data_IF_549023151222
#
_entry.id   IF_549023151222
#
_cell.length_a   1.000
_cell.length_b   1.000
_cell.length_c   1.000
_cell.angle_alpha   90.00
_cell.angle_beta   90.00
_cell.angle_gamma   90.00
#
_symmetry.space_group_name_H-M   'P 1'
#
loop_
_entity.id
_entity.type
_entity.pdbx_description
1 polymer ?
#
# COMPACT_ATOMS: atom_id res chain seq x y z
N UNK A 1 -0.56 -15.47 11.63
CA UNK A 1 -1.39 -15.89 11.01
C UNK A 1 -2.03 -14.97 9.51
N UNK A 2 -2.75 -15.40 8.55
CA UNK A 2 -2.91 -15.04 7.63
C UNK A 2 -4.39 -14.74 7.85
N UNK A 3 -4.83 -13.50 7.00
CA UNK A 3 -5.63 -12.80 7.12
C UNK A 3 -6.52 -13.80 6.49
N UNK A 4 -8.22 -14.07 6.83
CA UNK A 4 -9.25 -14.18 5.86
C UNK A 4 -9.84 -12.95 5.19
N UNK A 5 -9.56 -13.37 4.18
CA UNK A 5 -10.36 -12.61 3.01
C UNK A 5 -11.57 -12.05 2.75
N UNK A 6 -11.86 -11.08 1.97
CA UNK A 6 -13.09 -10.30 2.58
C UNK A 6 -14.50 -10.95 2.20
N UNK A 7 -15.20 -11.48 2.69
CA UNK A 7 -16.73 -12.38 2.12
C UNK A 7 -17.08 -11.49 1.52
N UNK A 8 -17.64 -12.02 0.50
CA UNK A 8 -18.95 -10.95 -0.15
C UNK A 8 -19.97 -11.18 0.32
N UNK A 9 -20.32 -10.03 0.72
CA UNK A 9 -21.74 -9.89 0.98
C UNK A 9 -22.68 -9.15 0.27
N UNK A 10 -23.69 -9.83 -0.35
CA UNK A 10 -24.29 -9.44 -1.03
C UNK A 10 -25.63 -8.75 0.04
N UNK A 11 -26.16 -7.97 -1.29
CA UNK A 11 -27.39 -6.92 -0.90
C UNK A 11 -28.38 -7.65 0.59
N UNK A 12 -28.48 -7.25 1.33
CA UNK A 12 -30.13 -7.30 1.67
C UNK A 12 -30.30 -6.05 2.89
N UNK A 13 -31.41 -5.37 2.52
CA UNK A 13 -32.46 -4.22 2.90
C UNK A 13 -32.95 -5.16 4.20
N UNK A 14 -32.48 -4.81 5.35
CA UNK A 14 -33.68 -5.08 6.69
C UNK A 14 -33.81 -4.11 7.60
N UNK A 15 -35.09 -2.93 7.55
CA UNK A 15 -35.39 -2.14 8.88
C UNK A 15 -35.82 -2.82 9.80
N UNK A 16 -35.85 -2.32 10.97
CA UNK A 16 -37.08 -2.79 12.21
C UNK A 16 -36.69 -3.26 13.28
N UNK A 17 -36.77 -2.73 14.27
CA UNK A 17 -36.51 -2.98 16.04
C UNK A 17 -36.52 -4.70 16.22
N UNK A 18 -35.60 -4.30 17.54
CA UNK A 18 -35.18 -5.35 18.29
C UNK A 18 -34.21 -5.49 19.17
N UNK A 19 -34.80 -4.97 20.39
CA UNK A 19 -33.89 -4.73 21.34
C UNK A 19 -34.15 -6.70 22.02
N UNK A 20 -32.68 -7.76 22.04
CA UNK A 20 -32.51 -8.48 22.71
C UNK A 20 -30.82 -8.69 23.13
N UNK A 21 -30.73 -8.16 24.43
CA UNK A 21 -29.48 -8.52 24.97
C UNK A 21 -29.52 -10.21 24.74
N UNK A 22 -28.17 -10.91 23.89
CA UNK A 22 -28.00 -11.95 23.74
C UNK A 22 -26.21 -12.04 23.58
N UNK A 23 -26.06 -13.25 24.67
CA UNK A 23 -24.95 -13.41 24.45
C UNK A 23 -23.70 -12.94 23.96
N UNK A 24 -22.39 -12.74 24.48
CA UNK A 24 -21.20 -12.51 24.03
C UNK A 24 -20.98 -13.14 22.91
N UNK A 25 -20.89 -12.21 22.20
CA UNK A 25 -20.25 -12.91 20.69
C UNK A 25 -18.98 -12.27 20.86
N UNK A 26 -18.56 -13.55 20.68
CA UNK A 26 -16.94 -12.80 20.74
C UNK A 26 -16.63 -12.09 19.32
N UNK A 27 -16.47 -11.13 19.89
CA UNK A 27 -15.65 -9.70 18.40
C UNK A 27 -15.24 -10.93 17.33
N UNK A 28 -15.79 -10.94 16.46
CA UNK A 28 -15.02 -11.36 14.97
C UNK A 28 -14.62 -9.89 14.69
N UNK A 29 -13.92 -9.38 15.22
CA UNK A 29 -13.25 -8.27 14.75
C UNK A 29 -11.83 -8.53 15.22
N UNK A 30 -11.07 -9.82 14.50
CA UNK A 30 -9.71 -10.65 15.40
C UNK A 30 -8.61 -9.59 14.07
N UNK A 31 -8.73 -8.57 13.06
CA UNK A 31 -7.92 -8.87 12.34
C UNK A 31 -6.75 -7.43 13.24
N UNK A 32 -6.71 -7.99 14.50
CA UNK A 32 -5.90 -6.62 15.22
C UNK A 32 -4.59 -6.00 14.74
N UNK A 33 -4.50 -5.13 15.46
CA UNK A 33 -3.14 -3.91 14.70
C UNK A 33 -1.96 -4.97 14.31
N UNK A 34 -1.66 -6.09 15.10
CA UNK A 34 -0.81 -6.76 14.32
C UNK A 34 -0.76 -8.19 13.11
N UNK A 35 -2.12 -7.89 12.79
CA UNK A 35 -1.94 -8.84 11.62
C UNK A 35 -0.71 -8.54 10.50
N UNK A 36 -0.04 -9.59 9.91
CA UNK A 36 0.74 -9.51 8.76
C UNK A 36 0.09 -8.87 7.51
N UNK A 37 -0.95 -9.51 6.88
CA UNK A 37 -1.11 -8.75 6.21
C UNK A 37 -1.99 -7.43 5.31
N UNK A 38 -1.49 -6.56 6.94
CA UNK A 38 -2.00 -5.52 7.01
C UNK A 38 -0.70 -4.05 6.79
N UNK A 39 0.60 -4.68 6.29
CA UNK A 39 1.83 -4.22 5.88
C UNK A 39 1.77 -2.89 5.05
N UNK A 40 1.10 -2.70 4.17
CA UNK A 40 1.35 -1.90 3.67
C UNK A 40 0.67 -0.15 4.39
N UNK A 41 -0.76 -0.57 4.72
CA UNK A 41 -1.24 0.34 5.88
C UNK A 41 -0.87 0.67 6.82
N UNK A 42 0.58 -0.26 7.38
CA UNK A 42 1.24 -0.27 8.88
C UNK A 42 2.20 0.71 8.35
N UNK A 43 2.73 0.73 7.06
CA UNK A 43 4.05 1.45 6.81
C UNK A 43 4.73 0.23 7.75
N UNK A 44 4.72 -1.09 7.46
CA UNK A 44 5.65 -2.33 7.98
C UNK A 44 6.12 -2.21 6.81
N UNK A 45 7.23 -1.86 6.23
CA UNK A 45 8.08 -1.64 5.10
C UNK A 45 9.55 -1.84 5.43
N UNK A 46 10.57 -2.09 4.63
CA UNK A 46 11.49 -2.22 4.96
C UNK A 46 12.65 -0.73 4.67
N UNK A 47 11.95 0.63 4.71
CA UNK A 47 12.58 1.59 4.23
C UNK A 47 13.62 2.36 5.23
N UNK A 48 13.70 1.51 6.25
CA UNK A 48 14.80 1.85 7.50
C UNK A 48 16.17 1.12 7.02
N UNK A 49 16.35 0.39 6.22
CA UNK A 49 17.24 -0.18 5.66
C UNK A 49 17.52 0.01 4.49
N UNK A 50 17.04 0.86 3.79
CA UNK A 50 17.17 1.26 2.40
C UNK A 50 18.19 2.66 2.14
N UNK A 51 18.61 3.21 1.46
CA UNK A 51 20.14 3.88 1.31
C UNK A 51 20.07 4.45 -0.02
N UNK A 52 19.42 5.89 -0.56
CA UNK A 52 19.87 6.29 -1.73
C UNK A 52 20.73 6.66 -2.13
N UNK A 53 21.64 6.45 -3.21
CA UNK A 53 23.00 6.96 -2.95
C UNK A 53 23.09 7.41 -4.81
N UNK A 54 24.04 8.36 -5.21
CA UNK A 54 24.09 8.22 -6.72
C UNK A 54 24.92 7.55 -7.23
N UNK A 55 24.71 6.70 -8.25
CA UNK A 55 25.23 5.43 -9.18
C UNK A 55 26.40 5.82 -9.62
N UNK A 56 27.09 7.15 -9.66
CA UNK A 56 28.08 7.76 -10.34
C UNK A 56 28.32 7.35 -12.19
N UNK A 57 26.89 6.87 -12.79
CA UNK A 57 27.14 5.83 -13.97
C UNK A 57 26.02 7.27 -14.86
N UNK A 58 26.50 7.77 -15.83
CA UNK A 58 26.16 8.61 -16.67
C UNK A 58 24.76 8.67 -17.24
N UNK A 59 23.89 7.63 -16.98
CA UNK A 59 22.75 6.83 -17.58
C UNK A 59 21.58 6.55 -16.42
N UNK A 60 22.30 6.55 -15.01
CA UNK A 60 21.21 5.98 -14.31
C UNK A 60 20.80 6.63 -13.23
N UNK A 61 22.04 7.82 -13.10
CA UNK A 61 20.96 9.28 -11.63
C UNK A 61 21.25 7.87 -10.69
N UNK A 62 19.83 8.12 -9.52
CA UNK A 62 19.71 7.66 -7.98
C UNK A 62 19.82 6.62 -8.09
N UNK A 63 20.06 5.40 -7.59
CA UNK A 63 19.40 4.50 -7.03
C UNK A 63 19.23 4.29 -5.48
N UNK A 64 18.88 2.92 -4.94
CA UNK A 64 18.34 2.60 -4.07
C UNK A 64 19.28 1.26 -3.38
N UNK A 65 20.06 1.08 -2.39
CA UNK A 65 20.74 -0.03 -1.99
C UNK A 65 20.06 -0.55 -0.38
N UNK A 66 20.17 -1.92 -0.03
CA UNK A 66 19.95 -2.08 0.58
C UNK A 66 21.38 -2.34 1.72
N UNK A 67 21.22 -1.58 2.71
CA UNK A 67 22.10 -1.92 3.96
C UNK A 67 21.88 -3.49 5.02
N UNK A 68 21.06 -3.66 4.88
CA UNK A 68 20.94 -5.23 5.72
C UNK A 68 20.10 -6.38 4.71
N UNK A 69 20.01 -7.43 4.77
CA UNK A 69 20.04 -8.38 4.52
C UNK A 69 18.10 -8.50 4.34
N UNK A 70 17.91 -8.88 3.12
CA UNK A 70 16.39 -8.57 2.55
C UNK A 70 15.72 -10.16 1.89
N UNK A 71 15.03 -10.77 2.46
CA UNK A 71 14.28 -12.09 2.18
C UNK A 71 14.06 -12.33 0.97
N UNK A 72 13.71 -13.14 0.08
CA UNK A 72 13.07 -13.51 -1.06
C UNK A 72 11.70 -13.22 -0.45
N UNK A 73 10.76 -12.69 -1.21
CA UNK A 73 9.32 -12.18 -1.02
C UNK A 73 8.92 -10.89 0.00
N UNK A 74 10.20 -10.84 0.84
CA UNK A 74 9.88 -9.39 2.11
C UNK A 74 9.07 -7.93 1.38
N UNK A 75 8.08 -7.92 1.93
CA UNK A 75 7.58 -6.44 1.17
C UNK A 75 8.73 -5.08 1.78
N UNK A 76 8.96 -4.71 0.34
CA UNK A 76 10.08 -3.46 1.00
C UNK A 76 9.82 -2.21 0.76
N UNK A 77 8.66 -1.89 0.14
CA UNK A 77 8.48 -0.21 -0.37
C UNK A 77 7.30 -0.51 -0.89
N UNK A 78 6.61 0.90 -0.78
CA UNK A 78 5.38 0.87 -1.76
C UNK A 78 5.91 2.32 -2.52
N UNK A 79 5.78 1.86 -3.77
CA UNK A 79 5.15 3.42 -4.42
C UNK A 79 4.28 4.04 -4.96
N UNK A 80 4.50 5.20 -3.79
CA UNK A 80 3.29 6.17 -3.80
C UNK A 80 3.73 7.43 -4.74
N UNK A 81 2.86 7.49 -5.58
CA UNK A 81 2.69 9.01 -6.19
C UNK A 81 1.43 9.10 -6.63
N UNK A 82 1.29 10.03 -7.81
CA UNK A 82 -0.04 10.90 -7.70
C UNK A 82 -0.78 10.38 -8.97
N UNK A 83 -2.23 10.03 -8.52
CA UNK A 83 -2.90 9.38 -9.32
C UNK A 83 -3.21 10.41 -10.63
N UNK A 84 -3.42 9.61 -11.78
CA UNK A 84 -3.50 10.77 -13.14
C UNK A 84 -4.63 9.89 -13.58
N UNK A 85 -5.56 10.90 -14.19
CA UNK A 85 -6.79 10.72 -15.04
C UNK A 85 -6.55 10.29 -16.84
N UNK A 86 -7.11 9.60 -17.28
CA UNK A 86 -5.97 9.29 -18.53
C UNK A 86 -6.49 10.61 -19.63
N UNK A 87 -7.63 11.54 -19.10
CA UNK A 87 -7.51 12.42 -20.00
C UNK A 87 -6.63 14.05 -19.40
N UNK A 88 -6.58 13.98 -18.28
CA UNK A 88 -4.76 14.42 -18.04
C UNK A 88 -3.50 14.30 -18.24
N UNK A 89 -3.24 12.81 -18.60
CA UNK A 89 -2.39 11.89 -18.89
C UNK A 89 -1.67 13.03 -19.97
N UNK A 90 -1.76 13.35 -21.04
CA UNK A 90 -1.31 13.65 -22.64
C UNK A 90 -0.99 15.27 -21.77
N UNK A 91 -1.62 16.29 -21.03
CA UNK A 91 -0.97 16.94 -20.66
C UNK A 91 -0.09 17.53 -19.53
N UNK A 92 0.49 16.25 -18.85
CA UNK A 92 1.05 15.66 -17.93
C UNK A 92 2.36 15.48 -18.81
N UNK A 93 2.41 14.64 -20.26
CA UNK A 93 3.64 14.33 -20.67
C UNK A 93 4.20 15.69 -21.37
N UNK A 94 3.24 16.58 -21.79
CA UNK A 94 3.78 17.47 -22.85
C UNK A 94 4.34 18.25 -21.35
N UNK A 95 3.70 18.68 -20.51
CA UNK A 95 4.95 19.40 -19.57
C UNK A 95 6.36 18.68 -19.36
N UNK A 96 6.19 17.65 -18.55
CA UNK A 96 7.70 17.17 -18.54
C UNK A 96 8.45 16.93 -19.67
N UNK A 97 8.36 16.70 -21.13
CA UNK A 97 8.56 16.55 -22.31
C UNK A 97 9.35 18.18 -22.02
N UNK A 98 8.53 18.94 -22.02
CA UNK A 98 9.51 20.39 -22.23
C UNK A 98 10.39 20.78 -20.85
N UNK A 99 9.97 20.51 -19.23
CA UNK A 99 10.87 20.21 -18.70
C UNK A 99 12.25 20.04 -18.72
N UNK A 100 12.57 18.67 -19.80
CA UNK A 100 13.38 18.29 -19.86
C UNK A 100 14.41 18.30 -21.00
N UNK A 101 13.86 19.92 -21.42
CA UNK A 101 14.69 20.36 -22.85
C UNK A 101 15.04 21.69 -22.60
N UNK A 102 14.93 22.04 -20.94
CA UNK A 102 15.25 23.46 -20.75
C UNK A 102 16.23 23.14 -19.86
#
# INVERSE_FOLDING_TARGET
PDCPGPLSSSSSFASSVGRRKGRGGRGRGGGGAGCRNSRIRRHDDKTSILQVYDTGTPNKGLAVRTLGPIKAKDYVAEYAGVYVLTSRLGALRRKYDREQRE
#
